data_IF_770590903412
#
_entry.id   IF_770590903412
#
_cell.length_a   1.000
_cell.length_b   1.000
_cell.length_c   1.000
_cell.angle_alpha   90.00
_cell.angle_beta   90.00
_cell.angle_gamma   90.00
#
_symmetry.space_group_name_H-M   'P 1'
#
loop_
_entity.id
_entity.type
_entity.pdbx_description
1 polymer ?
#
# COMPACT_ATOMS: atom_id res chain seq x y z
N UNK A 1 -6.01 13.42 10.26
CA UNK A 1 -5.47 11.94 9.80
C UNK A 1 -4.03 11.38 10.31
N UNK A 2 -3.12 11.88 9.87
CA UNK A 2 -1.48 11.92 10.01
C UNK A 2 -1.49 11.89 11.22
N UNK A 3 -1.79 13.07 11.85
CA UNK A 3 -1.23 13.44 13.89
C UNK A 3 -1.20 11.85 14.30
N UNK A 4 -2.58 11.37 14.51
CA UNK A 4 -3.02 10.38 15.25
C UNK A 4 -2.31 9.05 14.90
N UNK A 5 -1.85 8.72 13.72
CA UNK A 5 -1.68 7.33 13.10
C UNK A 5 0.27 7.37 13.34
N UNK A 6 0.40 8.80 13.74
CA UNK A 6 2.25 9.16 13.66
C UNK A 6 1.93 8.76 15.23
N UNK A 7 0.98 9.00 16.26
CA UNK A 7 1.59 8.70 17.69
C UNK A 7 0.52 7.08 18.16
N UNK A 8 0.29 6.63 17.52
CA UNK A 8 -0.19 4.86 17.59
C UNK A 8 0.95 4.25 16.98
N UNK A 9 1.78 4.31 15.93
CA UNK A 9 3.11 3.99 15.27
C UNK A 9 4.01 4.21 16.28
N UNK A 10 4.30 5.29 16.87
CA UNK A 10 5.04 5.82 18.46
C UNK A 10 5.22 4.71 19.36
N UNK A 11 3.68 4.67 19.71
CA UNK A 11 3.18 4.08 21.20
C UNK A 11 3.11 2.16 20.86
N UNK A 12 2.78 2.01 19.93
CA UNK A 12 2.37 0.11 19.86
C UNK A 12 3.65 -0.01 18.53
N UNK A 13 4.73 0.38 18.43
CA UNK A 13 5.58 -0.01 18.00
C UNK A 13 4.78 -0.71 16.05
N UNK A 14 4.22 -0.64 15.76
CA UNK A 14 3.30 -1.19 14.76
C UNK A 14 3.56 -0.47 13.51
N UNK A 15 3.86 -1.14 12.31
CA UNK A 15 4.35 -0.47 11.01
C UNK A 15 2.53 0.55 10.57
N UNK A 16 2.70 1.22 9.89
CA UNK A 16 1.21 1.97 9.48
C UNK A 16 1.55 1.90 7.91
N UNK A 17 0.92 1.14 7.29
CA UNK A 17 0.36 1.13 5.69
C UNK A 17 -0.24 1.79 5.04
N UNK A 18 0.19 3.00 4.21
CA UNK A 18 -0.76 4.25 3.90
C UNK A 18 -0.74 3.07 2.42
N UNK A 19 -2.06 2.18 1.80
CA UNK A 19 -2.18 1.59 0.36
C UNK A 19 -1.61 2.36 -0.84
N UNK A 20 -2.39 3.77 -0.65
CA UNK A 20 -1.52 4.90 -1.23
C UNK A 20 0.30 4.83 -1.80
N UNK A 21 0.79 4.91 -0.52
CA UNK A 21 2.17 4.34 -0.56
C UNK A 21 2.65 3.40 -1.09
N UNK A 22 1.74 2.31 -0.33
CA UNK A 22 2.26 0.79 -1.12
C UNK A 22 2.28 0.83 -2.67
N UNK A 23 0.99 1.70 -3.06
CA UNK A 23 0.98 1.31 -4.36
C UNK A 23 1.90 2.21 -5.55
N UNK A 24 2.46 3.35 -4.86
CA UNK A 24 3.25 4.41 -5.59
C UNK A 24 4.60 3.65 -5.31
N UNK A 25 4.92 2.75 -4.20
CA UNK A 25 5.97 2.10 -4.26
C UNK A 25 6.42 1.05 -4.89
N UNK A 26 5.24 0.13 -5.41
CA UNK A 26 5.15 -0.76 -6.25
C UNK A 26 5.43 -0.27 -7.60
N UNK A 27 4.96 0.56 -8.16
CA UNK A 27 5.23 1.73 -9.32
C UNK A 27 6.91 1.61 -9.94
N UNK A 28 7.43 1.95 -8.60
CA UNK A 28 8.92 1.92 -8.64
C UNK A 28 9.75 0.73 -9.06
N UNK A 29 8.86 -0.35 -8.36
CA UNK A 29 9.23 -1.98 -8.67
C UNK A 29 9.55 -2.89 -10.44
N UNK A 30 8.71 -1.79 -11.16
CA UNK A 30 8.83 -2.18 -12.69
C UNK A 30 8.18 -3.61 -12.90
N UNK A 31 7.51 -3.92 -12.30
CA UNK A 31 7.03 -5.46 -12.86
C UNK A 31 5.64 -5.49 -13.55
N UNK A 32 5.07 -6.06 -14.29
CA UNK A 32 4.28 -5.85 -15.33
C UNK A 32 2.96 -6.09 -14.60
N UNK A 33 2.61 -5.89 -13.64
CA UNK A 33 1.35 -5.54 -12.83
C UNK A 33 1.80 -4.06 -12.19
N UNK A 34 2.75 -3.54 -12.15
CA UNK A 34 3.50 -1.52 -11.90
C UNK A 34 3.27 -0.97 -12.83
N UNK A 35 3.34 -1.58 -14.54
CA UNK A 35 3.37 -0.98 -15.46
C UNK A 35 1.96 -0.89 -15.66
N UNK A 36 0.88 -1.83 -15.81
CA UNK A 36 -0.75 -1.72 -15.86
C UNK A 36 -1.29 -0.52 -14.51
N UNK A 37 -0.84 -0.78 -13.25
CA UNK A 37 -0.99 0.69 -12.27
C UNK A 37 -0.62 1.93 -12.64
N UNK A 38 0.99 2.45 -13.53
CA UNK A 38 0.74 3.31 -13.57
C UNK A 38 0.07 3.81 -14.90
N UNK A 39 -0.28 2.76 -16.11
CA UNK A 39 -0.94 3.19 -16.84
C UNK A 39 -2.55 3.69 -16.39
N UNK A 40 -3.07 3.63 -15.30
CA UNK A 40 -4.26 3.95 -14.93
C UNK A 40 -4.73 4.98 -14.35
N UNK A 41 -2.73 4.93 -13.70
CA UNK A 41 -3.01 6.62 -13.05
C UNK A 41 -2.35 7.61 -14.06
N UNK A 42 -1.49 7.34 -14.47
CA UNK A 42 -1.49 8.01 -15.71
C UNK A 42 -2.29 8.71 -16.29
N UNK A 43 -3.70 7.47 -16.92
CA UNK A 43 -4.98 8.57 -17.35
C UNK A 43 -6.21 8.77 -16.99
N UNK A 44 -5.54 9.20 -14.94
CA UNK A 44 -6.45 9.53 -14.03
C UNK A 44 -7.77 8.37 -13.95
N UNK A 45 -7.70 7.05 -14.28
CA UNK A 45 -7.96 6.13 -13.91
C UNK A 45 -8.04 5.40 -12.79
N UNK A 46 -9.32 4.94 -12.18
CA UNK A 46 -9.52 3.94 -10.88
C UNK A 46 -8.99 2.60 -11.26
N UNK A 47 -7.82 2.48 -10.09
CA UNK A 47 -7.69 1.35 -10.88
C UNK A 47 -8.68 0.01 -9.65
N UNK A 48 -8.58 -1.04 -10.79
CA UNK A 48 -9.56 -1.83 -9.83
C UNK A 48 -9.90 -2.38 -8.93
N UNK A 49 -10.44 -2.83 -8.19
CA UNK A 49 -10.41 -3.15 -6.63
C UNK A 49 -9.74 -4.76 -6.77
N UNK A 50 -9.80 -5.51 -7.21
CA UNK A 50 -9.14 -7.15 -7.34
C UNK A 50 -7.58 -7.09 -7.65
N UNK A 51 -7.61 -5.68 -8.19
CA UNK A 51 -5.96 -5.25 -8.10
C UNK A 51 -5.30 -4.82 -7.28
N UNK A 52 -5.81 -3.69 -6.81
CA UNK A 52 -5.73 -3.48 -5.63
C UNK A 52 -5.39 -3.86 -4.67
N UNK A 53 -6.40 -5.11 -4.19
CA UNK A 53 -6.40 -6.01 -2.92
C UNK A 53 -5.18 -7.15 -2.77
N UNK A 54 -5.52 -7.23 -4.51
CA UNK A 54 -3.74 -8.89 -4.68
C UNK A 54 -2.45 -8.01 -3.48
N UNK A 55 -2.12 -6.69 -4.70
CA UNK A 55 -0.97 -6.16 -4.31
C UNK A 55 -1.01 -5.69 -2.78
N UNK A 56 -2.12 -4.81 -2.41
CA UNK A 56 -2.33 -5.32 -0.49
C UNK A 56 -1.60 -6.22 0.07
N UNK A 57 -2.63 -7.38 -0.32
CA UNK A 57 -2.28 -8.41 0.28
C UNK A 57 -0.82 -9.04 0.40
N UNK A 58 -0.05 -9.44 -1.00
CA UNK A 58 1.03 -9.56 -0.73
C UNK A 58 1.90 -9.45 0.16
N UNK A 59 1.36 -7.14 -0.06
CA UNK A 59 2.73 -6.33 1.03
C UNK A 59 2.49 -6.88 2.37
N UNK A 60 1.16 -7.23 2.52
CA UNK A 60 0.92 -7.75 4.32
C UNK A 60 1.36 -9.02 4.26
N UNK A 61 1.44 -9.96 3.46
CA UNK A 61 2.08 -11.19 3.96
C UNK A 61 3.78 -10.84 4.19
N UNK A 62 4.41 -9.90 3.61
CA UNK A 62 6.10 -9.86 3.78
C UNK A 62 5.87 -9.26 5.67
N UNK A 63 4.80 -8.59 6.24
CA UNK A 63 4.73 -8.35 7.62
C UNK A 63 4.85 -9.44 8.13
N UNK A 64 4.49 -10.99 7.90
CA UNK A 64 4.12 -11.49 8.56
C UNK A 64 3.35 -11.19 10.02
N UNK A 65 3.17 -12.22 10.97
CA UNK A 65 2.35 -12.14 11.84
C UNK A 65 2.55 -10.54 12.84
N UNK A 66 3.26 -9.11 12.20
CA UNK A 66 2.97 -8.20 12.45
C UNK A 66 1.90 -7.86 13.24
N UNK A 67 1.40 -7.04 14.04
CA UNK A 67 0.12 -6.14 13.43
C UNK A 67 0.70 -5.11 12.63
N UNK A 68 -0.50 -4.78 12.04
CA UNK A 68 -0.10 -3.66 11.23
C UNK A 68 -1.22 -2.72 11.42
N UNK A 69 -1.02 -1.65 10.99
CA UNK A 69 -2.44 -0.32 10.97
C UNK A 69 -2.38 0.28 9.45
N UNK A 70 -3.54 0.15 8.75
CA UNK A 70 -4.08 -0.18 7.61
C UNK A 70 -4.96 1.16 7.59
N UNK A 71 -4.46 2.77 6.28
CA UNK A 71 -4.69 3.41 6.19
C UNK A 71 -5.27 3.80 4.90
#
# INVERSE_FOLDING_TARGET
>A
KGTIASRIVKTYGMPHIVVGDLLRHNIQQKTESSRTIKEHIDKGLLLPDDLVLTFVVDELKKLGDRGFLLD
#
